data_IF_843537917911
#
_entry.id   IF_843537917911
#
_cell.length_a   1.000
_cell.length_b   1.000
_cell.length_c   1.000
_cell.angle_alpha   90.00
_cell.angle_beta   90.00
_cell.angle_gamma   90.00
#
_symmetry.space_group_name_H-M   'P 1'
#
loop_
_entity.id
_entity.type
_entity.pdbx_description
1 polymer ?
#
# COMPACT_ATOMS: atom_id res chain seq x y z
N UNK A 1 -32.53 -46.04 -23.44
CA UNK A 1 -32.67 -45.00 -23.73
C UNK A 1 -31.78 -44.15 -22.74
N UNK A 2 -30.35 -44.21 -22.94
CA UNK A 2 -29.39 -43.39 -21.97
C UNK A 2 -27.97 -42.32 -22.93
N UNK A 3 -28.32 -42.37 -24.09
CA UNK A 3 -27.67 -41.94 -25.44
C UNK A 3 -27.74 -40.28 -25.73
N UNK A 4 -28.04 -39.85 -25.00
CA UNK A 4 -28.62 -38.18 -25.69
C UNK A 4 -28.06 -36.99 -25.04
N UNK A 5 -27.59 -36.75 -23.48
CA UNK A 5 -27.27 -35.78 -23.19
C UNK A 5 -25.66 -35.33 -22.96
N UNK A 6 -25.08 -36.24 -23.93
CA UNK A 6 -23.66 -34.96 -24.37
C UNK A 6 -23.09 -35.15 -25.69
N UNK A 7 -23.08 -34.22 -26.54
CA UNK A 7 -22.04 -34.46 -28.16
C UNK A 7 -20.90 -35.08 -28.10
N UNK A 8 -20.98 -35.85 -28.92
CA UNK A 8 -19.14 -36.33 -29.10
C UNK A 8 -18.55 -35.27 -29.28
N UNK A 9 -17.53 -34.93 -28.04
CA UNK A 9 -16.43 -34.10 -28.39
C UNK A 9 -15.01 -34.77 -29.21
N UNK A 10 -14.55 -34.70 -29.98
CA UNK A 10 -13.34 -34.93 -30.53
C UNK A 10 -12.31 -34.71 -30.27
N UNK A 11 -11.17 -35.13 -30.69
CA UNK A 11 -9.89 -34.86 -29.76
C UNK A 11 -9.44 -33.55 -30.17
N UNK A 12 -8.97 -32.61 -29.29
CA UNK A 12 -9.27 -31.10 -29.47
C UNK A 12 -10.21 -29.91 -29.33
N UNK A 13 -11.58 -30.77 -29.13
CA UNK A 13 -12.60 -29.55 -28.98
C UNK A 13 -12.64 -29.66 -27.43
N UNK A 14 -12.73 -28.22 -27.32
CA UNK A 14 -13.28 -27.84 -25.32
C UNK A 14 -14.43 -27.72 -25.70
N UNK A 15 -15.46 -28.12 -24.89
CA UNK A 15 -16.31 -28.67 -24.54
C UNK A 15 -17.05 -27.12 -24.13
N UNK A 16 -17.67 -26.62 -25.36
CA UNK A 16 -18.71 -25.36 -25.21
C UNK A 16 -20.24 -25.85 -24.38
N UNK A 17 -20.25 -25.61 -22.90
CA UNK A 17 -21.32 -25.56 -22.39
C UNK A 17 -22.16 -24.53 -22.53
N UNK A 18 -23.17 -23.90 -23.13
CA UNK A 18 -23.59 -22.76 -23.20
C UNK A 18 -24.50 -22.94 -22.04
N UNK A 19 -23.74 -21.59 -21.03
CA UNK A 19 -23.79 -21.50 -19.98
C UNK A 19 -25.57 -20.34 -19.31
N UNK A 20 -26.50 -20.97 -19.73
CA UNK A 20 -27.32 -20.13 -18.92
C UNK A 20 -26.80 -20.00 -17.19
N UNK A 21 -26.53 -18.74 -17.14
CA UNK A 21 -26.27 -18.71 -15.97
C UNK A 21 -25.47 -19.50 -14.72
N UNK A 22 -23.93 -20.12 -15.49
CA UNK A 22 -23.36 -20.12 -14.45
C UNK A 22 -22.84 -19.49 -13.49
N UNK A 23 -22.56 -20.37 -11.92
CA UNK A 23 -22.01 -19.62 -10.94
C UNK A 23 -20.58 -19.01 -11.60
N UNK A 24 -20.33 -17.69 -10.93
CA UNK A 24 -18.87 -17.28 -11.41
C UNK A 24 -18.10 -18.32 -11.27
N UNK A 25 -17.25 -18.45 -11.68
CA UNK A 25 -15.84 -19.60 -11.50
C UNK A 25 -15.22 -18.92 -10.80
N UNK A 26 -14.41 -20.12 -9.26
CA UNK A 26 -14.24 -19.40 -8.10
C UNK A 26 -13.49 -18.28 -8.55
N UNK A 27 -12.63 -18.26 -9.51
CA UNK A 27 -11.32 -17.73 -10.07
C UNK A 27 -12.15 -16.18 -10.58
N UNK A 28 -13.26 -15.84 -10.75
CA UNK A 28 -13.83 -14.44 -11.01
C UNK A 28 -14.32 -13.80 -10.01
N UNK A 29 -15.24 -15.30 -9.15
CA UNK A 29 -15.53 -14.46 -7.85
C UNK A 29 -14.51 -14.33 -6.70
N UNK A 30 -13.52 -14.83 -6.81
CA UNK A 30 -12.05 -14.13 -6.09
C UNK A 30 -11.54 -13.03 -6.42
N UNK A 31 -11.05 -13.06 -7.76
CA UNK A 31 -11.23 -11.56 -8.53
C UNK A 31 -12.58 -10.32 -8.15
N UNK A 32 -13.31 -10.95 -8.17
CA UNK A 32 -14.43 -9.42 -8.14
C UNK A 32 -14.54 -9.16 -6.57
N UNK A 33 -14.14 -10.44 -5.58
CA UNK A 33 -14.59 -10.28 -4.25
C UNK A 33 -13.03 -9.20 -3.83
N UNK A 34 -11.77 -9.53 -4.38
CA UNK A 34 -10.88 -8.66 -4.07
C UNK A 34 -10.55 -7.86 -5.14
N UNK A 35 -11.60 -7.32 -6.16
CA UNK A 35 -11.50 -6.48 -6.64
C UNK A 35 -12.25 -5.52 -6.18
N UNK A 36 -13.36 -5.34 -5.03
CA UNK A 36 -14.19 -4.31 -3.78
C UNK A 36 -13.26 -3.85 -3.32
N UNK A 37 -12.73 -5.13 -2.85
CA UNK A 37 -11.91 -3.54 -1.94
C UNK A 37 -10.66 -4.53 -1.42
N UNK A 38 -9.55 -4.87 -2.02
CA UNK A 38 -8.00 -5.71 -1.95
C UNK A 38 -7.14 -5.23 -0.54
N UNK A 39 -7.60 -4.04 -0.41
CA UNK A 39 -7.00 -2.95 0.85
C UNK A 39 -7.56 -3.46 2.16
N UNK A 40 -6.71 -4.09 3.46
CA UNK A 40 -6.96 -3.70 4.34
C UNK A 40 -7.68 -2.07 4.76
N UNK A 41 -9.04 -2.35 5.34
CA UNK A 41 -9.08 -0.86 5.65
C UNK A 41 -8.45 0.26 6.63
N UNK A 42 -7.62 -0.23 7.41
CA UNK A 42 -6.46 0.28 7.80
C UNK A 42 -5.68 -0.73 8.56
N UNK A 43 -4.24 -0.35 8.93
CA UNK A 43 -2.78 -0.56 9.32
C UNK A 43 -2.64 0.20 10.53
N UNK A 44 -2.09 -0.38 11.10
CA UNK A 44 -0.85 0.52 12.35
C UNK A 44 -0.13 -0.56 12.69
N UNK A 45 1.31 0.62 11.81
CA UNK A 45 2.90 -0.35 12.07
C UNK A 45 3.62 0.71 13.18
N UNK A 46 4.24 0.63 13.76
CA UNK A 46 5.60 0.95 14.71
C UNK A 46 7.04 0.94 13.80
N UNK A 47 7.59 1.74 14.73
CA UNK A 47 9.41 1.87 14.71
C UNK A 47 10.07 2.26 15.71
N UNK A 48 10.93 1.82 16.32
CA UNK A 48 11.58 2.07 17.70
C UNK A 48 12.96 2.61 17.66
N UNK A 49 13.10 2.60 16.40
CA UNK A 49 14.57 3.54 15.61
C UNK A 49 14.67 4.98 16.36
N UNK A 50 16.36 5.25 17.13
CA UNK A 50 16.42 6.42 17.55
C UNK A 50 17.47 7.21 16.52
N UNK A 51 17.66 6.98 15.71
CA UNK A 51 18.60 7.62 14.17
C UNK A 51 17.97 7.48 13.11
N UNK A 52 18.49 8.27 11.85
CA UNK A 52 17.95 7.89 10.75
C UNK A 52 17.90 6.44 10.35
N UNK A 53 16.91 6.42 9.04
CA UNK A 53 16.81 4.98 8.63
C UNK A 53 15.56 5.01 7.75
N UNK A 54 15.75 3.91 6.67
CA UNK A 54 14.97 3.30 5.32
C UNK A 54 13.93 3.02 5.92
N UNK A 55 12.33 3.28 5.98
CA UNK A 55 11.06 2.86 6.15
C UNK A 55 11.34 1.21 5.41
N UNK A 56 10.49 0.06 6.05
CA UNK A 56 9.92 -0.96 4.76
C UNK A 56 9.09 -0.21 3.98
N UNK A 57 8.93 -0.96 2.80
CA UNK A 57 7.37 -1.01 2.06
C UNK A 57 6.41 -1.11 2.99
N UNK A 58 6.12 -2.18 3.45
CA UNK A 58 5.27 -2.81 4.52
C UNK A 58 4.66 -1.97 5.20
N UNK A 59 5.53 -0.94 5.94
CA UNK A 59 5.58 0.13 7.15
C UNK A 59 4.80 1.35 6.37
N UNK A 60 4.52 1.44 4.93
CA UNK A 60 4.07 2.38 4.45
C UNK A 60 3.19 2.21 3.47
N UNK A 61 2.63 1.19 3.46
CA UNK A 61 1.80 0.56 2.27
C UNK A 61 0.84 -0.65 3.07
N UNK A 62 0.05 -1.47 1.95
CA UNK A 62 -1.01 -2.52 2.14
C UNK A 62 -2.01 -2.07 2.93
N UNK A 63 -2.82 -0.65 2.92
CA UNK A 63 -4.24 -0.80 3.73
C UNK A 63 -4.40 0.65 3.08
N UNK A 64 -5.37 1.07 3.08
CA UNK A 64 -6.06 2.29 2.63
C UNK A 64 -5.69 3.30 3.11
N UNK A 65 -5.71 3.18 4.47
CA UNK A 65 -5.05 4.08 5.51
C UNK A 65 -3.78 3.80 6.50
N UNK A 66 -2.89 3.89 5.95
CA UNK A 66 -1.77 3.12 7.08
C UNK A 66 -1.28 4.13 7.82
N UNK A 67 -1.15 3.85 9.32
CA UNK A 67 -0.94 4.37 10.54
C UNK A 67 0.59 4.11 11.14
N UNK A 68 1.97 5.22 10.84
CA UNK A 68 3.40 4.71 10.83
C UNK A 68 3.92 5.93 12.04
N UNK A 69 3.88 4.95 13.23
CA UNK A 69 4.34 5.72 14.18
C UNK A 69 5.99 5.50 14.43
N UNK A 70 6.56 6.77 14.98
CA UNK A 70 8.08 6.37 15.04
C UNK A 70 8.21 6.35 17.01
N UNK A 71 8.38 5.50 17.72
CA UNK A 71 8.02 5.52 18.92
C UNK A 71 9.41 5.84 19.71
N UNK A 72 10.74 6.15 19.10
CA UNK A 72 12.61 5.77 19.54
C UNK A 72 12.62 6.85 20.31
N UNK A 73 13.22 6.89 21.28
CA UNK A 73 13.68 8.56 22.21
C UNK A 73 14.17 8.91 21.19
N UNK A 74 14.27 10.52 20.28
CA UNK A 74 15.39 10.99 19.55
C UNK A 74 16.57 11.95 20.84
N UNK A 75 17.83 11.64 19.78
CA UNK A 75 18.36 12.89 20.74
C UNK A 75 18.74 14.01 19.58
N UNK A 76 18.76 14.18 18.62
CA UNK A 76 18.13 15.28 17.49
C UNK A 76 17.67 15.02 16.37
N UNK A 77 17.50 15.69 15.77
CA UNK A 77 16.20 15.47 14.25
C UNK A 77 17.00 14.65 13.55
N UNK A 78 16.25 13.90 13.26
CA UNK A 78 16.36 12.91 12.16
C UNK A 78 15.31 12.53 10.90
N UNK A 79 16.24 11.46 10.16
CA UNK A 79 15.76 11.48 8.96
C UNK A 79 14.61 9.77 8.16
N UNK A 80 13.68 9.76 8.53
CA UNK A 80 13.12 9.01 7.69
C UNK A 80 13.04 8.47 6.15
N UNK A 81 13.69 7.96 6.02
CA UNK A 81 14.06 7.42 4.31
C UNK A 81 13.19 6.78 3.70
N UNK A 82 12.16 7.23 2.67
CA UNK A 82 11.15 6.11 2.11
C UNK A 82 12.01 5.07 1.46
N UNK A 83 11.29 4.00 1.34
CA UNK A 83 11.85 2.73 0.66
C UNK A 83 12.22 3.55 -0.86
N UNK A 84 12.95 2.93 -1.44
CA UNK A 84 12.50 2.67 -2.96
C UNK A 84 11.26 2.56 -3.96
N UNK A 85 11.23 3.15 -5.12
CA UNK A 85 9.41 2.83 -5.47
C UNK A 85 9.37 1.50 -5.54
N UNK A 86 10.45 0.57 -6.26
CA UNK A 86 10.86 -0.63 -6.21
C UNK A 86 10.29 -1.89 -5.33
N UNK A 87 11.06 -1.57 -4.22
CA UNK A 87 10.63 -1.65 -2.74
C UNK A 87 9.46 -1.65 -2.32
N UNK A 88 8.55 -0.28 -2.29
CA UNK A 88 7.02 -0.04 -2.30
C UNK A 88 6.24 -1.12 -2.93
N UNK A 89 6.24 -1.09 -4.79
CA UNK A 89 5.56 -1.82 -5.08
C UNK A 89 5.61 -3.53 -4.88
N UNK A 90 7.04 -3.72 -4.70
CA UNK A 90 7.10 -5.31 -4.06
C UNK A 90 6.16 -5.82 -3.02
N UNK A 91 6.45 -4.63 -1.95
CA UNK A 91 5.19 -4.76 -1.09
C UNK A 91 4.17 -4.50 -1.14
N UNK A 92 3.23 -4.43 -1.70
CA UNK A 92 1.50 -4.38 -2.33
C UNK A 92 1.65 -5.33 -2.58
N UNK A 93 0.01 -5.91 -2.05
CA UNK A 93 -0.68 -7.23 -2.44
C UNK A 93 -0.34 -7.36 -3.93
N UNK A 94 -0.17 -8.56 -4.19
CA UNK A 94 0.32 -9.48 -5.33
C UNK A 94 -0.75 -8.81 -6.63
N UNK A 95 -1.99 -8.79 -5.83
CA UNK A 95 -3.40 -8.37 -7.01
C UNK A 95 -3.12 -7.00 -7.92
N UNK A 96 -2.48 -5.86 -6.94
CA UNK A 96 -2.49 -4.85 -7.66
C UNK A 96 -0.69 -4.88 -7.90
N UNK A 97 0.13 -5.71 -7.62
CA UNK A 97 2.01 -5.42 -8.37
C UNK A 97 2.05 -5.20 -9.74
N UNK A 98 1.27 -6.22 -10.40
CA UNK A 98 0.96 -5.60 -11.92
C UNK A 98 0.49 -4.91 -12.87
N UNK A 99 -0.36 -4.19 -11.73
CA UNK A 99 -0.87 -2.30 -12.48
C UNK A 99 -0.84 -1.34 -10.90
N UNK A 100 0.40 -1.44 -10.70
CA UNK A 100 0.18 -0.32 -9.78
C UNK A 100 -0.09 1.48 -9.97
N UNK A 101 0.17 1.59 -11.25
CA UNK A 101 -0.31 2.94 -11.70
C UNK A 101 -1.47 3.63 -11.26
N UNK A 102 -1.34 4.70 -10.48
CA UNK A 102 -2.95 4.93 -10.20
C UNK A 102 -3.44 4.71 -8.94
N UNK A 103 -2.35 3.91 -8.07
CA UNK A 103 -2.70 3.57 -6.79
C UNK A 103 -2.50 4.93 -5.83
N UNK A 104 -3.54 5.13 -5.15
CA UNK A 104 -3.15 6.29 -3.84
C UNK A 104 -3.87 5.85 -2.42
N UNK A 105 -3.48 5.89 -1.35
CA UNK A 105 -3.81 5.65 -0.09
C UNK A 105 -2.97 6.68 0.68
N UNK A 106 -3.57 6.63 2.09
CA UNK A 106 -3.19 7.65 2.99
C UNK A 106 -2.24 7.55 4.00
N UNK A 107 -1.02 7.83 4.11
CA UNK A 107 0.26 7.74 5.00
C UNK A 107 0.06 8.83 6.32
N UNK A 108 -0.50 8.01 7.36
CA UNK A 108 -0.26 9.15 8.25
C UNK A 108 1.29 8.61 9.14
N UNK A 109 2.14 9.75 8.98
CA UNK A 109 3.58 9.29 10.02
C UNK A 109 3.32 10.60 11.80
N UNK A 110 3.75 9.53 12.24
CA UNK A 110 3.40 9.78 13.61
C UNK A 110 4.22 9.94 14.20
N UNK A 111 4.73 11.07 14.88
CA UNK A 111 5.90 11.30 16.33
C UNK A 111 5.21 11.50 17.12
N UNK A 112 5.64 10.00 18.23
CA UNK A 112 5.63 9.69 19.46
C UNK A 112 6.89 9.60 20.29
N UNK A 113 8.03 9.89 19.79
CA UNK A 113 9.24 9.61 20.74
C UNK A 113 9.20 10.78 21.28
N UNK A 114 9.65 10.23 22.68
CA UNK A 114 10.23 10.93 24.05
C UNK A 114 11.29 12.20 23.97
N UNK A 115 11.86 12.25 22.94
CA UNK A 115 12.75 13.30 22.84
C UNK A 115 12.33 14.45 21.96
N UNK A 116 12.20 15.92 22.11
CA UNK A 116 11.25 16.46 21.82
C UNK A 116 12.26 17.22 20.82
N UNK A 117 12.32 16.42 19.21
CA UNK A 117 12.60 16.38 18.34
C UNK A 117 11.97 15.65 16.91
N UNK A 118 12.04 16.44 15.87
CA UNK A 118 11.21 16.36 14.79
C UNK A 118 11.91 15.39 13.86
N UNK A 119 10.76 14.21 13.33
CA UNK A 119 11.50 13.49 11.82
C UNK A 119 11.33 14.37 10.70
N UNK A 120 12.22 14.23 9.85
CA UNK A 120 11.90 14.94 8.42
C UNK A 120 11.91 13.72 7.35
N UNK A 121 10.53 13.81 6.75
CA UNK A 121 10.57 12.56 6.03
C UNK A 121 11.17 12.92 4.56
N UNK A 122 12.25 11.29 4.03
CA UNK A 122 12.93 12.04 3.55
C UNK A 122 12.60 10.90 1.88
N UNK A 123 13.35 11.17 0.53
CA UNK A 123 13.33 10.32 -0.10
C UNK A 123 14.26 9.27 -0.43
N UNK A 124 14.10 8.06 -1.08
CA UNK A 124 15.07 7.20 -1.84
C UNK A 124 14.35 7.46 -3.40
N UNK A 125 15.50 6.87 -4.44
CA UNK A 125 15.23 6.59 -5.79
C UNK A 125 13.42 6.32 -6.05
N UNK A 126 13.03 7.05 -7.17
CA UNK A 126 11.61 7.25 -7.50
C UNK A 126 10.49 7.89 -6.91
N UNK A 127 10.92 8.68 -6.13
CA UNK A 127 10.09 9.68 -5.49
C UNK A 127 10.39 11.04 -5.86
N UNK A 128 8.86 11.51 -5.45
CA UNK A 128 8.99 13.31 -5.85
C UNK A 128 7.99 13.31 -4.47
N UNK A 129 8.48 14.75 -3.64
CA UNK A 129 8.23 15.16 -2.36
C UNK A 129 7.19 16.47 -2.27
N UNK A 130 6.17 16.78 -1.91
CA UNK A 130 5.58 18.08 -1.86
C UNK A 130 4.64 18.03 -0.91
N UNK A 131 5.26 19.47 -0.34
CA UNK A 131 4.48 20.00 0.56
C UNK A 131 5.53 20.04 1.93
N UNK A 132 5.49 20.65 3.33
CA UNK A 132 6.07 19.75 4.30
C UNK A 132 6.46 18.40 4.78
N UNK A 133 7.90 18.15 5.37
CA UNK A 133 8.15 16.96 5.42
C UNK A 133 8.12 16.35 7.17
N UNK A 134 8.50 17.70 7.61
CA UNK A 134 8.46 17.62 9.15
C UNK A 134 7.98 17.05 9.98
N UNK A 135 7.88 16.19 10.60
CA UNK A 135 6.49 16.04 11.91
C UNK A 135 7.04 15.66 12.91
N UNK A 136 7.29 16.88 13.70
CA UNK A 136 7.14 17.13 15.12
C UNK A 136 6.86 16.37 16.30
N UNK A 137 7.86 16.68 17.34
CA UNK A 137 7.11 15.87 18.34
C UNK A 137 5.62 15.84 19.13
N UNK A 138 5.34 14.73 19.13
CA UNK A 138 3.72 14.55 19.96
C UNK A 138 2.85 15.34 18.49
N UNK A 139 3.41 15.16 17.38
CA UNK A 139 2.48 15.77 16.26
C UNK A 139 1.98 14.46 15.25
N UNK A 140 1.25 14.23 13.93
CA UNK A 140 1.05 13.54 13.18
C UNK A 140 1.70 14.60 11.77
N UNK A 141 1.65 14.16 10.63
CA UNK A 141 1.37 14.40 9.42
C UNK A 141 0.70 13.34 8.35
N UNK A 142 -0.35 13.61 7.87
CA UNK A 142 -0.71 13.05 6.80
C UNK A 142 -0.60 13.36 5.64
N UNK A 143 -0.17 12.47 5.19
CA UNK A 143 0.24 12.32 3.28
C UNK A 143 -0.49 11.68 2.15
N UNK A 144 -0.71 11.79 1.25
CA UNK A 144 -1.26 10.85 0.49
C UNK A 144 -0.53 10.55 -0.94
N UNK A 145 0.18 9.56 -0.49
CA UNK A 145 0.80 8.52 -1.65
C UNK A 145 0.07 8.02 -3.10
N UNK A 146 0.98 8.27 -4.29
CA UNK A 146 0.46 8.26 -5.64
C UNK A 146 1.24 7.33 -6.15
N UNK A 147 1.30 6.28 -6.94
CA UNK A 147 2.23 5.88 -7.66
C UNK A 147 1.77 6.38 -9.11
N UNK A 148 2.89 6.92 -9.94
CA UNK A 148 2.55 7.94 -10.84
C UNK A 148 3.56 7.25 -12.22
N UNK A 149 4.14 6.25 -12.09
CA UNK A 149 4.39 5.42 -13.08
C UNK A 149 4.68 3.68 -12.54
N UNK A 150 5.37 2.67 -13.39
CA UNK A 150 6.10 1.44 -12.42
C UNK A 150 7.02 1.66 -11.77
N UNK A 151 7.73 2.56 -11.73
CA UNK A 151 9.32 3.35 -11.23
C UNK A 151 9.24 4.33 -10.24
N UNK A 152 8.05 5.26 -10.62
CA UNK A 152 8.15 6.59 -9.46
C UNK A 152 6.47 6.65 -8.84
N UNK A 153 6.88 7.44 -7.38
CA UNK A 153 5.89 7.85 -7.24
C UNK A 153 5.88 9.03 -6.43
N UNK A 154 4.59 9.59 -5.78
CA UNK A 154 4.42 11.22 -5.30
C UNK A 154 3.84 10.75 -4.13
N UNK A 155 4.81 11.87 -2.69
CA UNK A 155 3.92 11.86 -1.15
C UNK A 155 3.85 13.19 -1.03
N UNK A 156 2.48 13.31 -1.13
CA UNK A 156 1.80 14.76 -1.13
C UNK A 156 1.95 15.00 0.51
N UNK A 157 2.23 15.92 1.16
CA UNK A 157 1.43 16.50 3.03
C UNK A 157 0.53 17.42 2.84
N UNK A 158 -0.67 16.56 3.42
CA UNK A 158 -1.89 17.32 3.08
C UNK A 158 -2.94 17.70 4.32
N UNK A 159 -1.94 17.64 5.56
CA UNK A 159 -2.41 17.44 6.76
C UNK A 159 -1.51 17.22 7.66
N UNK A 160 -1.74 18.49 8.84
CA UNK A 160 -1.27 17.83 10.58
C UNK A 160 -1.74 18.00 11.59
N UNK A 161 -1.76 17.18 12.40
CA UNK A 161 -2.40 17.35 13.87
C UNK A 161 -1.62 17.05 15.35
N UNK A 162 -2.39 17.51 16.54
CA UNK A 162 -1.68 17.08 17.70
C UNK A 162 -1.95 15.65 18.14
N UNK A 163 -1.07 14.79 18.45
CA UNK A 163 -1.49 13.85 19.45
C UNK A 163 -1.12 14.02 20.95
N UNK A 164 -2.68 14.05 21.81
CA UNK A 164 -2.97 14.24 23.36
C UNK A 164 -2.63 13.30 23.93
#
# INVERSE_FOLDING_TARGET
MIGMLFPAIGPGQTPNIPMLGALPDQTGLSNAILGVNPLQEAIYNAATNTTAFTAAGSQISGAAQVFFNLTGTLAAGQALTLPTVANLIASLPSVVQQNPVGMTWQLRVINSSSGAFAWTVTTNTGWTLSGTQSVAQNTFRDFVVTITSATTATIQSVGTGTQS
#
